data_IF_151059569099
#
_entry.id   IF_151059569099
#
_cell.length_a   1.000
_cell.length_b   1.000
_cell.length_c   1.000
_cell.angle_alpha   90.00
_cell.angle_beta   90.00
_cell.angle_gamma   90.00
#
_symmetry.space_group_name_H-M   'P 1'
#
loop_
_entity.id
_entity.type
_entity.pdbx_description
1 polymer ?
#
# COMPACT_ATOMS: atom_id res chain seq x y z
N UNK A 1 -18.56 35.42 -56.81
CA UNK A 1 -18.98 34.12 -56.18
C UNK A 1 -17.96 33.71 -55.71
N UNK A 2 -18.02 32.52 -54.29
CA UNK A 2 -18.61 32.59 -53.65
C UNK A 2 -17.47 32.18 -52.71
N UNK A 3 -17.77 32.50 -51.04
CA UNK A 3 -17.47 31.74 -49.98
C UNK A 3 -17.22 30.20 -49.94
N UNK A 4 -15.43 29.97 -49.34
CA UNK A 4 -15.92 29.35 -47.75
C UNK A 4 -14.64 29.66 -47.08
N UNK A 5 -14.71 29.80 -46.34
CA UNK A 5 -13.82 29.85 -44.80
C UNK A 5 -14.49 28.55 -43.92
N UNK A 6 -13.19 27.65 -44.49
CA UNK A 6 -12.85 26.86 -43.00
C UNK A 6 -11.69 26.74 -42.34
N UNK A 7 -11.76 27.46 -41.04
CA UNK A 7 -10.62 27.23 -40.37
C UNK A 7 -10.96 25.66 -40.10
N UNK A 8 -10.44 24.95 -40.39
CA UNK A 8 -10.81 22.90 -39.75
C UNK A 8 -9.58 23.12 -38.47
N UNK A 9 -10.73 23.53 -37.39
CA UNK A 9 -10.09 23.97 -35.89
C UNK A 9 -9.64 22.46 -35.94
N UNK A 10 -8.35 21.87 -36.09
CA UNK A 10 -8.05 20.23 -35.23
C UNK A 10 -7.78 21.23 -34.02
N UNK A 11 -9.11 21.16 -33.14
CA UNK A 11 -8.67 20.95 -31.63
C UNK A 11 -8.07 19.34 -31.86
N UNK A 12 -7.49 18.98 -31.74
CA UNK A 12 -6.86 17.61 -31.58
C UNK A 12 -6.94 17.28 -30.37
N UNK A 13 -7.61 16.95 -29.16
CA UNK A 13 -8.00 16.36 -28.00
C UNK A 13 -6.50 16.96 -27.24
N UNK A 14 -6.22 18.62 -26.98
CA UNK A 14 -5.12 18.83 -25.35
C UNK A 14 -6.30 18.39 -24.18
N UNK A 15 -6.73 17.01 -24.02
CA UNK A 15 -7.02 16.43 -23.08
C UNK A 15 -5.82 15.68 -22.72
N UNK A 16 -4.62 16.47 -22.10
CA UNK A 16 -3.63 16.01 -21.58
C UNK A 16 -4.50 15.89 -20.05
N UNK A 17 -4.66 14.49 -20.14
CA UNK A 17 -5.08 13.67 -18.90
C UNK A 17 -4.03 14.35 -17.90
N UNK A 18 -4.41 15.37 -17.06
CA UNK A 18 -4.00 15.94 -15.83
C UNK A 18 -4.85 14.93 -14.81
N UNK A 19 -3.31 14.42 -14.67
CA UNK A 19 -3.21 12.95 -13.66
C UNK A 19 -4.01 13.88 -12.49
N UNK A 20 -5.25 13.13 -11.75
CA UNK A 20 -5.99 13.97 -10.82
C UNK A 20 -5.59 13.47 -9.63
N UNK A 21 -4.99 14.64 -9.10
CA UNK A 21 -4.54 14.24 -8.09
C UNK A 21 -5.87 13.94 -6.13
N UNK A 22 -5.33 13.03 -5.57
CA UNK A 22 -6.55 13.02 -4.73
C UNK A 22 -6.64 14.22 -4.08
N UNK A 23 -8.10 14.37 -3.40
CA UNK A 23 -8.90 15.36 -3.24
C UNK A 23 -7.66 15.71 -1.43
N UNK A 24 -7.38 16.56 -0.88
CA UNK A 24 -6.97 16.90 0.40
C UNK A 24 -8.09 16.14 1.42
N UNK A 25 -8.94 16.22 1.97
CA UNK A 25 -10.07 15.38 2.09
C UNK A 25 -9.92 14.21 2.63
N UNK A 26 -9.82 13.47 1.48
CA UNK A 26 -9.61 12.02 1.08
C UNK A 26 -8.18 11.49 1.36
N UNK A 27 -7.28 12.40 1.39
CA UNK A 27 -5.76 12.27 1.43
C UNK A 27 -5.75 12.10 3.10
N UNK A 28 -6.63 13.48 3.19
CA UNK A 28 -6.33 13.03 5.57
C UNK A 28 -7.34 12.06 5.70
N UNK A 29 -8.35 11.61 4.91
CA UNK A 29 -9.13 10.70 5.33
C UNK A 29 -8.35 9.04 5.39
N UNK A 30 -7.63 8.81 4.61
CA UNK A 30 -6.83 7.77 4.22
C UNK A 30 -5.36 7.89 5.15
N UNK A 31 -5.30 9.03 5.49
CA UNK A 31 -4.24 9.00 6.72
C UNK A 31 -4.63 8.65 7.82
N UNK A 32 -5.56 8.91 8.42
CA UNK A 32 -6.81 9.09 9.56
C UNK A 32 -6.64 7.11 9.82
N UNK A 33 -7.65 6.83 9.05
CA UNK A 33 -7.76 5.58 9.11
C UNK A 33 -6.86 4.45 9.02
N UNK A 34 -6.13 4.90 8.29
CA UNK A 34 -5.00 3.77 8.18
C UNK A 34 -3.82 3.58 9.46
N UNK A 35 -3.91 4.45 9.96
CA UNK A 35 -2.55 5.36 10.96
C UNK A 35 -3.82 4.45 12.18
N UNK A 36 -4.80 4.58 12.34
CA UNK A 36 -6.22 4.11 13.58
C UNK A 36 -5.84 2.75 13.59
N UNK A 37 -5.92 1.64 12.25
CA UNK A 37 -6.13 0.56 12.36
C UNK A 37 -4.48 -0.35 13.19
N UNK A 38 -3.31 0.95 12.90
CA UNK A 38 -2.22 0.14 13.44
C UNK A 38 -2.04 0.51 15.22
N UNK A 39 -3.00 1.57 15.40
CA UNK A 39 -2.81 1.81 17.18
C UNK A 39 -2.74 0.50 18.07
N UNK A 40 -3.71 -0.27 17.35
CA UNK A 40 -4.11 -1.65 18.11
C UNK A 40 -2.83 -2.52 18.01
N UNK A 41 -1.60 -2.13 17.47
CA UNK A 41 -0.65 -2.44 17.39
C UNK A 41 0.59 -2.30 18.38
N UNK A 42 0.10 -1.06 19.43
CA UNK A 42 1.05 -0.84 20.17
C UNK A 42 1.06 -1.40 21.41
N UNK A 43 2.38 -1.48 22.48
CA UNK A 43 2.67 -2.22 23.57
C UNK A 43 2.42 -3.78 23.47
N UNK A 44 2.87 -4.05 22.16
CA UNK A 44 2.68 -5.65 21.67
C UNK A 44 4.84 -6.09 21.70
N UNK A 45 4.91 -6.69 22.23
CA UNK A 45 6.00 -7.36 21.92
C UNK A 45 6.53 -8.96 21.88
N UNK A 46 7.32 -8.71 20.78
CA UNK A 46 7.06 -9.88 19.86
C UNK A 46 8.72 -10.44 19.63
N UNK A 47 9.05 -11.56 19.77
CA UNK A 47 10.31 -12.09 19.60
C UNK A 47 10.74 -12.33 17.61
N UNK A 48 11.72 -11.58 17.26
CA UNK A 48 12.26 -11.80 16.25
C UNK A 48 13.49 -12.84 16.02
N UNK A 49 14.18 -13.52 15.45
CA UNK A 49 15.29 -14.35 15.58
C UNK A 49 15.74 -14.03 17.06
N UNK A 50 15.33 -14.41 18.02
CA UNK A 50 15.40 -14.23 19.21
C UNK A 50 15.32 -12.87 20.52
N UNK A 51 15.48 -11.88 19.65
CA UNK A 51 15.55 -10.56 20.14
C UNK A 51 14.35 -10.16 20.13
N UNK A 52 13.57 -9.56 21.52
CA UNK A 52 12.29 -9.17 21.68
C UNK A 52 12.37 -7.68 21.19
N UNK A 53 10.72 -7.34 20.45
CA UNK A 53 11.25 -6.08 19.72
C UNK A 53 9.89 -5.15 20.25
N UNK A 54 9.67 -4.32 21.12
CA UNK A 54 8.10 -3.80 21.38
C UNK A 54 7.75 -2.64 19.69
N UNK A 55 6.84 -2.60 19.43
CA UNK A 55 6.71 -1.43 18.82
C UNK A 55 5.89 -0.75 19.24
N UNK A 56 6.08 0.27 18.32
CA UNK A 56 4.91 1.99 19.08
C UNK A 56 4.36 2.60 17.81
N UNK A 57 3.49 2.98 17.87
CA UNK A 57 2.97 3.52 16.65
C UNK A 57 2.60 5.23 16.89
N UNK A 58 2.86 6.44 15.97
CA UNK A 58 2.72 7.55 16.38
C UNK A 58 0.62 7.33 15.98
N UNK A 59 0.26 8.58 16.10
CA UNK A 59 -0.73 9.00 15.82
C UNK A 59 -1.31 9.17 14.53
N UNK A 60 0.18 9.27 13.69
CA UNK A 60 0.00 9.72 12.02
C UNK A 60 0.86 8.50 11.78
N UNK A 61 0.97 7.39 12.17
CA UNK A 61 1.98 6.57 11.58
C UNK A 61 2.17 6.15 10.24
N UNK A 62 0.77 6.99 9.34
CA UNK A 62 0.67 6.00 8.07
C UNK A 62 0.40 7.99 7.16
N UNK A 63 0.83 8.49 6.61
CA UNK A 63 0.48 9.79 6.33
C UNK A 63 0.65 10.04 4.30
N UNK A 64 -0.21 10.23 4.26
CA UNK A 64 -0.43 10.87 2.59
C UNK A 64 -0.20 12.55 2.26
N UNK A 65 0.86 12.79 2.08
CA UNK A 65 1.70 14.13 1.76
C UNK A 65 0.12 14.37 -0.19
N UNK A 66 -0.38 15.87 0.39
CA UNK A 66 -1.30 16.10 -0.30
C UNK A 66 -0.61 16.43 -1.93
N UNK A 67 0.90 17.74 -1.71
CA UNK A 67 1.56 17.80 -2.40
C UNK A 67 2.36 17.37 -3.54
N UNK A 68 3.08 15.89 -3.36
CA UNK A 68 3.07 14.70 -4.09
C UNK A 68 2.83 13.64 -4.12
N UNK A 69 1.46 13.17 -3.59
CA UNK A 69 0.61 12.12 -3.36
C UNK A 69 1.52 11.17 -2.77
N UNK A 70 2.63 10.88 -2.04
CA UNK A 70 3.34 9.87 -1.76
C UNK A 70 3.21 9.46 -0.25
N UNK A 71 3.09 8.59 0.15
CA UNK A 71 3.11 8.37 1.33
C UNK A 71 4.66 8.04 2.17
N UNK A 72 3.79 8.06 3.63
CA UNK A 72 4.94 7.95 4.52
C UNK A 72 4.44 7.09 5.39
N UNK A 73 5.51 6.37 6.27
CA UNK A 73 5.03 5.37 7.25
C UNK A 73 6.16 5.00 8.32
N UNK A 74 5.49 5.31 9.70
CA UNK A 74 6.40 5.22 10.27
C UNK A 74 6.20 4.52 11.93
N UNK A 75 6.90 3.70 12.53
CA UNK A 75 6.74 2.93 13.62
C UNK A 75 8.47 2.99 14.51
N UNK A 76 8.00 3.03 16.12
CA UNK A 76 8.93 3.05 16.99
C UNK A 76 9.23 1.35 16.57
N UNK A 77 10.68 0.93 17.07
CA UNK A 77 10.78 0.13 17.63
C UNK A 77 11.97 -0.49 18.74
N UNK A 78 11.23 -1.10 20.01
CA UNK A 78 12.65 -0.95 21.21
C UNK A 78 13.07 -2.35 20.93
N UNK A 79 14.50 -2.26 21.41
CA UNK A 79 15.55 -3.57 22.07
C UNK A 79 16.11 -3.28 21.87
N UNK A 80 16.51 -4.12 23.36
CA UNK A 80 18.12 -4.23 23.83
C UNK A 80 18.41 -2.78 24.49
N UNK A 81 17.30 -2.24 25.19
CA UNK A 81 17.52 -0.90 25.64
C UNK A 81 17.58 0.18 24.95
N UNK A 82 17.58 0.37 23.45
CA UNK A 82 17.49 1.16 22.59
C UNK A 82 15.74 1.06 21.67
N UNK A 83 16.17 2.40 21.62
CA UNK A 83 14.59 2.75 20.67
C UNK A 83 14.87 3.62 19.04
N UNK A 84 14.55 2.91 18.32
CA UNK A 84 14.75 3.28 17.16
C UNK A 84 13.37 3.94 16.09
N UNK A 85 13.29 5.03 15.53
CA UNK A 85 11.99 5.04 14.40
C UNK A 85 12.71 4.15 13.35
N UNK A 86 12.03 3.62 12.59
CA UNK A 86 11.62 3.32 11.16
C UNK A 86 10.70 4.38 10.63
N UNK A 87 11.37 4.46 9.78
CA UNK A 87 10.77 5.87 8.93
C UNK A 87 11.09 5.52 7.41
N UNK A 88 9.75 4.85 6.56
CA UNK A 88 9.56 4.66 5.40
C UNK A 88 8.93 5.81 4.26
N UNK A 89 10.00 6.59 3.69
CA UNK A 89 9.62 7.67 2.63
C UNK A 89 9.44 7.07 1.55
N UNK A 90 8.59 8.80 0.63
CA UNK A 90 8.39 8.20 -0.78
C UNK A 90 7.72 6.96 -0.64
N UNK A 91 7.02 6.69 -0.33
CA UNK A 91 6.17 5.32 -0.87
C UNK A 91 5.06 5.55 -2.40
N UNK A 92 5.53 5.24 -3.31
CA UNK A 92 4.56 5.60 -4.70
C UNK A 92 2.97 4.83 -4.04
N UNK A 93 1.78 4.66 -3.81
CA UNK A 93 0.79 4.20 -3.39
C UNK A 93 0.08 3.48 -5.26
N UNK A 94 0.35 4.34 -5.71
CA UNK A 94 -0.09 4.15 -7.17
C UNK A 94 0.76 3.09 -7.92
N UNK A 95 2.10 2.94 -7.19
CA UNK A 95 3.09 1.73 -7.82
C UNK A 95 2.87 0.35 -7.17
N UNK A 96 1.96 0.14 -5.83
CA UNK A 96 2.28 -1.02 -5.50
C UNK A 96 1.36 -2.30 -6.47
N UNK A 97 1.69 -3.18 -6.01
CA UNK A 97 1.72 -4.24 -7.03
C UNK A 97 1.03 -5.50 -6.45
N UNK A 98 1.14 -5.50 -4.89
CA UNK A 98 0.24 -6.54 -4.22
C UNK A 98 0.64 -6.55 -2.75
N UNK A 99 -0.49 -6.98 -2.03
CA UNK A 99 0.00 -7.12 -0.34
C UNK A 99 0.68 -8.85 0.12
N UNK A 100 1.70 -9.42 0.86
CA UNK A 100 1.16 -10.39 1.34
C UNK A 100 1.17 -10.02 2.69
N UNK A 101 0.50 -11.50 3.50
CA UNK A 101 0.56 -11.35 5.02
C UNK A 101 1.64 -12.24 5.66
N UNK A 102 2.30 -12.19 6.04
CA UNK A 102 3.43 -12.95 6.93
C UNK A 102 2.91 -13.36 8.62
N UNK A 103 2.23 -14.45 8.66
CA UNK A 103 2.71 -14.65 10.12
C UNK A 103 3.64 -14.88 10.64
N UNK A 104 4.37 -14.17 11.94
CA UNK A 104 5.93 -14.07 12.68
C UNK A 104 5.45 -15.05 13.72
N UNK A 105 4.27 -14.59 14.17
CA UNK A 105 3.45 -15.38 15.65
C UNK A 105 1.60 -15.65 15.93
N UNK A 106 1.51 -16.04 16.57
CA UNK A 106 0.22 -16.10 17.22
C UNK A 106 -0.31 -14.97 17.25
N UNK A 107 0.35 -14.01 17.80
CA UNK A 107 -0.04 -12.43 17.72
C UNK A 107 0.14 -11.38 16.70
N UNK A 108 1.27 -11.58 16.09
CA UNK A 108 1.31 -10.62 15.32
C UNK A 108 1.66 -11.18 13.90
N UNK A 109 1.31 -9.93 12.94
CA UNK A 109 1.15 -10.28 11.34
C UNK A 109 1.89 -9.29 10.43
N UNK A 110 2.79 -9.50 9.44
CA UNK A 110 3.36 -8.69 8.68
C UNK A 110 2.57 -8.35 7.62
N UNK A 111 2.16 -7.32 7.17
CA UNK A 111 1.89 -7.03 6.07
C UNK A 111 2.62 -6.05 5.38
N UNK A 112 3.21 -7.26 4.51
CA UNK A 112 4.36 -6.43 3.39
C UNK A 112 3.69 -6.20 2.10
N UNK A 113 3.68 -4.52 1.92
CA UNK A 113 3.37 -3.68 0.49
C UNK A 113 4.45 -4.06 -0.14
N UNK A 114 3.83 -4.61 -1.68
CA UNK A 114 4.83 -4.79 -2.60
C UNK A 114 4.95 -3.59 -3.44
N UNK A 115 6.07 -3.07 -4.05
CA UNK A 115 6.15 -2.16 -5.02
C UNK A 115 7.16 -2.50 -6.35
N UNK A 116 6.18 -2.08 -7.48
CA UNK A 116 6.91 -2.42 -8.60
C UNK A 116 8.20 -1.90 -8.81
N UNK A 117 8.68 -2.54 -9.67
CA UNK A 117 10.98 -2.41 -9.88
C UNK A 117 10.49 -1.20 -10.01
N UNK A 118 11.90 -0.42 -9.36
CA UNK A 118 12.22 0.94 -9.81
C UNK A 118 11.21 1.73 -8.83
N UNK A 119 9.98 1.35 -8.31
CA UNK A 119 9.82 2.43 -7.58
C UNK A 119 9.80 2.46 -6.04
N UNK A 120 11.30 2.16 -5.69
CA UNK A 120 11.70 1.46 -4.25
C UNK A 120 11.48 2.89 -2.96
N UNK A 121 11.13 2.48 -2.12
CA UNK A 121 11.36 3.54 -0.91
C UNK A 121 12.44 3.82 -0.09
N UNK A 122 12.61 4.99 0.30
CA UNK A 122 13.57 4.94 1.73
C UNK A 122 12.91 4.17 3.09
N UNK A 123 13.71 3.48 3.39
CA UNK A 123 13.31 3.03 5.07
C UNK A 123 14.66 3.66 5.85
N UNK A 124 14.33 5.31 6.47
CA UNK A 124 15.48 5.48 7.58
C UNK A 124 15.58 5.27 8.76
N UNK A 125 16.17 4.17 9.60
CA UNK A 125 16.19 4.37 10.77
C UNK A 125 16.61 5.39 11.40
N UNK A 126 16.15 6.45 12.71
CA UNK A 126 16.33 7.12 13.59
C UNK A 126 15.98 7.14 15.01
N UNK A 127 17.75 7.29 15.32
CA UNK A 127 18.11 7.28 17.02
C UNK A 127 18.57 8.33 17.12
N UNK A 128 17.97 9.10 18.48
CA UNK A 128 18.02 9.97 19.29
C UNK A 128 17.90 11.20 18.19
N UNK A 129 16.90 11.30 17.27
CA UNK A 129 16.81 12.29 16.10
C UNK A 129 17.43 12.21 15.08
N UNK A 130 18.38 11.87 15.05
CA UNK A 130 19.46 11.59 13.69
C UNK A 130 19.34 10.15 12.80
N UNK A 131 19.45 10.37 11.59
CA UNK A 131 19.37 9.36 10.74
C UNK A 131 20.76 8.53 11.39
N UNK A 132 20.46 7.20 11.35
CA UNK A 132 21.92 6.29 11.55
C UNK A 132 22.06 5.69 10.57
N UNK A 133 21.08 5.09 9.74
CA UNK A 133 20.62 3.94 8.70
C UNK A 133 19.50 4.63 7.27
N UNK A 134 19.89 4.08 6.34
CA UNK A 134 19.33 4.43 5.57
C UNK A 134 19.45 3.14 4.53
N UNK A 135 18.10 2.65 3.95
CA UNK A 135 17.94 1.67 2.57
C UNK A 135 16.93 1.57 1.91
N UNK A 136 17.41 1.48 0.58
CA UNK A 136 16.13 1.65 -0.53
C UNK A 136 15.27 -0.45 -0.87
N UNK A 137 14.72 0.23 -0.55
CA UNK A 137 13.72 -1.42 -0.52
C UNK A 137 12.57 -1.02 -1.38
N UNK A 138 11.86 -1.82 -1.87
CA UNK A 138 11.00 -2.61 -2.75
C UNK A 138 9.68 -3.19 -2.20
N UNK A 139 9.44 -2.88 -0.81
CA UNK A 139 8.30 -3.51 -0.30
C UNK A 139 8.08 -2.10 0.91
N UNK A 140 7.47 -2.31 1.79
CA UNK A 140 7.12 -1.85 3.22
C UNK A 140 6.27 -2.34 4.35
N UNK A 141 7.18 -3.12 5.25
CA UNK A 141 6.68 -3.88 6.35
C UNK A 141 5.59 -3.14 7.27
N UNK A 142 4.55 -3.60 7.20
CA UNK A 142 3.69 -3.19 8.18
C UNK A 142 3.19 -4.06 9.29
N UNK A 143 3.33 -3.48 10.80
CA UNK A 143 2.94 -4.87 11.48
C UNK A 143 1.72 -4.73 12.41
N UNK A 144 1.18 -5.67 12.69
CA UNK A 144 -0.46 -5.80 12.98
C UNK A 144 -0.39 -7.16 14.20
N UNK A 145 -1.01 -6.52 15.47
CA UNK A 145 -1.60 -7.75 15.93
C UNK A 145 -2.14 -8.40 15.11
N UNK A 146 -2.41 -9.86 15.27
CA UNK A 146 -3.81 -10.86 14.72
C UNK A 146 -4.54 -10.59 15.09
N UNK A 147 -5.66 -9.91 14.10
CA UNK A 147 -7.16 -9.59 15.10
C UNK A 147 -8.07 -8.75 13.82
N UNK A 148 -8.93 -8.30 14.37
CA UNK A 148 -9.91 -8.07 13.48
C UNK A 148 -9.81 -6.56 12.38
N UNK A 149 -8.69 -5.92 12.71
CA UNK A 149 -8.11 -4.81 12.43
C UNK A 149 -7.34 -4.86 11.23
N UNK A 150 -6.87 -5.83 10.43
CA UNK A 150 -6.01 -6.21 9.53
C UNK A 150 -7.03 -6.00 8.48
N UNK A 151 -8.08 -6.68 8.45
CA UNK A 151 -9.20 -6.76 7.08
C UNK A 151 -9.77 -5.61 7.08
N UNK A 152 -9.07 -4.51 7.35
CA UNK A 152 -9.66 -3.14 7.42
C UNK A 152 -8.99 -2.05 7.07
N UNK A 153 -7.38 -2.88 7.60
CA UNK A 153 -6.34 -2.17 6.96
C UNK A 153 -6.30 -2.27 5.57
N UNK A 154 -6.39 -3.61 5.19
CA UNK A 154 -5.81 -3.97 3.84
C UNK A 154 -7.08 -3.68 3.14
N UNK A 155 -8.01 -3.75 3.07
CA UNK A 155 -9.31 -3.13 2.25
C UNK A 155 -9.23 -2.12 2.05
N UNK A 156 -8.71 -0.99 2.72
CA UNK A 156 -8.36 0.33 2.75
C UNK A 156 -7.10 0.94 2.22
N UNK A 157 -6.02 -0.23 2.11
CA UNK A 157 -5.27 0.19 1.39
C UNK A 157 -5.41 0.14 -0.03
N UNK A 158 -5.79 -1.13 -0.40
CA UNK A 158 -6.87 -1.58 -1.52
C UNK A 158 -6.74 -0.35 -2.16
N UNK A 159 -7.67 0.61 -1.70
CA UNK A 159 -8.68 1.38 -2.01
C UNK A 159 -8.24 2.91 -2.46
N UNK A 160 -7.66 2.92 -0.95
CA UNK A 160 -5.95 3.81 -1.59
C UNK A 160 -5.22 3.82 -3.09
N UNK A 161 -4.68 2.37 -3.19
CA UNK A 161 -3.58 2.22 -4.29
C UNK A 161 -4.84 2.05 -5.54
N UNK A 162 -5.98 1.54 -6.04
CA UNK A 162 -7.04 1.91 -6.73
C UNK A 162 -7.14 3.51 -6.95
N UNK A 163 -7.44 4.07 -6.32
CA UNK A 163 -7.93 5.70 -6.13
C UNK A 163 -6.53 6.57 -6.70
N UNK A 164 -5.35 5.97 -5.98
CA UNK A 164 -4.10 6.35 -6.62
C UNK A 164 -3.69 6.30 -8.06
N UNK A 165 -4.02 5.06 -8.66
CA UNK A 165 -3.81 4.14 -10.21
C UNK A 165 -4.81 5.09 -10.88
N UNK A 166 -5.88 5.58 -10.69
CA UNK A 166 -7.11 5.89 -11.15
C UNK A 166 -7.02 7.40 -11.25
N UNK A 167 -6.42 8.08 -10.34
CA UNK A 167 -5.63 9.61 -10.26
C UNK A 167 -4.55 10.06 -11.06
N UNK A 168 -4.27 8.98 -11.16
CA UNK A 168 -2.68 8.40 -12.54
C UNK A 168 -3.15 7.95 -13.82
N UNK A 169 -4.41 8.07 -13.68
CA UNK A 169 -4.54 7.40 -15.52
C UNK A 169 -3.75 6.07 -15.96
N UNK A 170 -3.56 5.44 -14.82
CA UNK A 170 -3.14 4.15 -15.25
C UNK A 170 -3.92 3.02 -15.31
N UNK A 171 -5.15 3.32 -14.93
CA UNK A 171 -6.37 2.26 -14.84
C UNK A 171 -7.13 3.06 -14.73
N UNK A 172 -8.86 2.89 -14.90
CA UNK A 172 -10.10 3.44 -15.16
C UNK A 172 -10.89 2.80 -14.26
N UNK A 173 -11.69 3.84 -13.70
CA UNK A 173 -12.85 3.24 -12.39
C UNK A 173 -13.34 2.08 -13.05
N UNK A 174 -13.98 1.35 -14.25
CA UNK A 174 -14.52 0.62 -14.86
C UNK A 174 -13.82 -0.25 -14.65
N UNK A 175 -12.23 -0.26 -14.60
CA UNK A 175 -11.63 -1.84 -14.64
C UNK A 175 -11.26 -2.15 -13.11
N UNK A 176 -11.50 -0.72 -12.24
CA UNK A 176 -11.64 -1.28 -10.73
C UNK A 176 -12.30 -1.70 -10.44
N UNK A 177 -13.75 -1.30 -10.98
CA UNK A 177 -14.95 -2.01 -10.75
C UNK A 177 -15.11 -3.08 -10.84
N UNK A 178 -14.56 -3.76 -12.43
CA UNK A 178 -14.94 -5.56 -12.33
C UNK A 178 -13.84 -5.86 -11.94
N UNK A 179 -13.14 -5.51 -11.30
CA UNK A 179 -11.73 -6.74 -10.68
C UNK A 179 -12.75 -6.73 -9.13
N UNK A 180 -13.05 -5.59 -8.75
CA UNK A 180 -13.86 -6.00 -7.39
C UNK A 180 -15.23 -6.80 -7.50
N UNK A 181 -16.02 -6.81 -8.49
CA UNK A 181 -16.86 -7.60 -8.85
C UNK A 181 -16.53 -8.97 -8.80
N UNK A 182 -15.45 -9.04 -9.78
CA UNK A 182 -14.82 -10.35 -10.07
C UNK A 182 -13.95 -11.23 -8.83
N UNK A 183 -13.71 -10.13 -7.67
CA UNK A 183 -13.26 -10.98 -6.50
C UNK A 183 -13.33 -12.44 -6.40
N UNK A 184 -14.85 -12.57 -6.19
CA UNK A 184 -15.28 -13.44 -5.65
C UNK A 184 -15.24 -14.80 -6.90
N UNK A 185 -14.40 -14.86 -7.95
CA UNK A 185 -13.91 -16.27 -8.83
C UNK A 185 -12.92 -16.71 -7.85
N UNK A 186 -12.58 -17.93 -8.68
CA UNK A 186 -11.62 -18.57 -8.25
C UNK A 186 -10.36 -17.91 -8.57
N UNK A 187 -9.68 -18.03 -7.57
CA UNK A 187 -8.11 -17.55 -7.77
C UNK A 187 -7.02 -17.54 -9.08
N UNK A 188 -7.41 -18.57 -9.35
CA UNK A 188 -6.78 -18.82 -10.84
C UNK A 188 -7.50 -18.43 -11.86
N UNK A 189 -8.87 -18.12 -11.75
CA UNK A 189 -9.59 -17.40 -13.12
C UNK A 189 -9.29 -15.52 -12.67
N UNK A 190 -9.48 -15.55 -11.54
CA UNK A 190 -8.82 -13.96 -11.35
C UNK A 190 -7.77 -13.25 -11.97
N UNK A 191 -6.51 -14.37 -11.42
CA UNK A 191 -4.89 -13.96 -12.23
C UNK A 191 -5.12 -14.04 -13.81
N UNK A 192 -5.43 -14.95 -14.02
CA UNK A 192 -5.92 -14.89 -15.96
C UNK A 192 -6.47 -14.04 -16.30
N UNK A 193 -7.93 -13.00 -15.69
CA UNK A 193 -8.43 -12.27 -16.10
C UNK A 193 -7.51 -10.85 -15.82
N UNK A 194 -7.43 -10.72 -14.73
CA UNK A 194 -6.17 -9.49 -14.72
C UNK A 194 -5.10 -9.74 -14.02
N UNK A 195 -3.79 -10.01 -14.63
CA UNK A 195 -2.83 -9.97 -14.60
C UNK A 195 -2.07 -9.24 -14.03
N UNK A 196 -2.29 -8.07 -13.89
CA UNK A 196 -1.80 -7.23 -13.30
C UNK A 196 -2.70 -6.19 -12.19
N UNK A 197 -3.58 -7.09 -11.27
CA UNK A 197 -4.09 -6.70 -10.08
C UNK A 197 -3.04 -6.90 -8.87
N UNK A 198 -3.71 -5.64 -8.31
CA UNK A 198 -2.87 -5.49 -6.49
C UNK A 198 -3.09 -6.66 -5.99
N UNK A 199 -4.75 -7.58 -5.99
CA UNK A 199 -4.89 -8.78 -5.90
C UNK A 199 -4.49 -10.03 -6.26
N UNK A 200 -3.32 -9.36 -6.80
CA UNK A 200 -2.60 -11.46 -7.20
C UNK A 200 -2.00 -11.89 -6.20
N UNK A 201 -1.15 -10.98 -5.54
CA UNK A 201 -0.60 -11.52 -4.34
C UNK A 201 -1.19 -12.55 -3.64
N UNK A 202 -2.47 -11.49 -2.93
CA UNK A 202 -3.45 -12.30 -2.45
C UNK A 202 -3.96 -14.02 -2.59
N UNK A 203 -4.57 -13.87 -4.12
CA UNK A 203 -4.60 -14.59 -4.60
C UNK A 203 -3.74 -15.74 -4.90
N UNK A 204 -2.68 -15.40 -5.20
CA UNK A 204 -1.56 -16.22 -5.23
C UNK A 204 -1.14 -17.15 -3.73
N UNK A 205 -1.41 -16.78 -2.56
CA UNK A 205 -1.15 -16.97 -1.22
C UNK A 205 -2.04 -18.20 -0.90
N UNK A 206 -3.91 -17.76 -1.49
CA UNK A 206 -4.51 -18.55 -1.47
C UNK A 206 -4.33 -20.15 -1.65
N UNK A 207 -4.18 -19.97 -3.19
CA UNK A 207 -3.76 -21.15 -4.19
C UNK A 207 -2.55 -21.66 -3.40
N UNK A 208 -1.19 -21.57 -2.71
CA UNK A 208 -0.59 -21.68 -2.15
C UNK A 208 -1.34 -22.88 -0.58
N UNK A 209 -1.72 -22.15 -0.28
CA UNK A 209 -2.52 -22.62 1.11
C UNK A 209 -3.27 -24.22 0.87
N UNK A 210 -3.89 -23.26 -0.60
CA UNK A 210 -4.56 -25.06 -0.96
C UNK A 210 -4.06 -25.86 -1.34
N UNK A 211 -2.93 -26.11 -1.76
CA UNK A 211 -1.86 -26.60 -2.36
C UNK A 211 -1.37 -27.47 -1.02
N UNK A 212 -0.84 -26.79 0.01
CA UNK A 212 -0.21 -27.42 1.07
C UNK A 212 -1.64 -28.42 2.33
N UNK A 213 -2.90 -27.46 2.15
CA UNK A 213 -3.58 -28.34 2.84
C UNK A 213 -4.57 -29.97 1.96
N UNK A 214 -4.06 -30.01 0.77
CA UNK A 214 -4.43 -31.15 -0.31
C UNK A 214 -3.00 -31.97 -0.17
N UNK A 215 -1.83 -31.97 0.40
CA UNK A 215 -0.65 -33.07 0.21
C UNK A 215 -0.73 -32.77 1.54
N UNK A 216 -1.26 -33.14 2.68
CA UNK A 216 -1.25 -33.72 4.09
C UNK A 216 -2.28 -34.68 3.86
#
# INVERSE_FOLDING_TARGET
MKYLFLPIILFVNIFSVQAQRLAYERADHYTKVLSSYQMDGNNITYTIRGSKYEFSYPETSFKIAFYNQLATHAVYAKYGGREVLFLTDSINMAKVKGVTRHEMSDEVIIVRIHLERGASSIIRDIEDGKVVSSIKIEHVDVYFKNGSTLGGFISTLYRLCFEMKVAQGTITQAEVDAQNHDWGMTPEKFIKKYPNSIFNMEAEQIIEKRAKAQGE
#
